data_IF_462556867764
#
_entry.id   IF_462556867764
#
_cell.length_a   1.000
_cell.length_b   1.000
_cell.length_c   1.000
_cell.angle_alpha   90.00
_cell.angle_beta   90.00
_cell.angle_gamma   90.00
#
_symmetry.space_group_name_H-M   'P 1'
#
loop_
_entity.id
_entity.type
_entity.pdbx_description
1 polymer ?
#
# COMPACT_ATOMS: atom_id res chain seq x y z
N UNK A 1 26.82 -18.71 -3.65
CA UNK A 1 25.53 -19.06 -2.92
C UNK A 1 25.30 -18.25 -1.61
N UNK A 2 26.49 -17.61 -0.90
CA UNK A 2 26.23 -16.46 0.43
C UNK A 2 25.50 -15.35 -0.11
N UNK A 3 25.56 -14.58 -1.42
CA UNK A 3 25.98 -13.03 -1.76
C UNK A 3 23.76 -14.40 -2.46
N UNK A 4 23.60 -15.15 -3.13
CA UNK A 4 21.97 -14.78 -3.56
C UNK A 4 21.28 -14.69 -1.73
N UNK A 5 21.84 -15.81 -0.90
CA UNK A 5 21.32 -15.89 -0.01
C UNK A 5 20.79 -14.44 0.94
N UNK A 6 21.90 -13.47 0.84
CA UNK A 6 21.15 -12.72 1.76
C UNK A 6 20.74 -11.94 0.66
N UNK A 7 20.82 -11.68 -0.61
CA UNK A 7 19.65 -10.95 -1.70
C UNK A 7 18.35 -11.18 -1.54
N UNK A 8 17.89 -12.89 -1.37
CA UNK A 8 16.83 -13.26 -0.95
C UNK A 8 15.91 -13.05 0.47
N UNK A 9 16.78 -13.10 1.55
CA UNK A 9 16.49 -12.31 3.00
C UNK A 9 16.28 -11.33 2.82
N UNK A 10 17.02 -10.12 2.12
CA UNK A 10 16.71 -8.83 1.85
C UNK A 10 15.00 -8.77 1.49
N UNK A 11 14.82 -9.17 -0.13
CA UNK A 11 14.07 -8.99 -0.66
C UNK A 11 12.87 -9.81 0.46
N UNK A 12 13.01 -10.50 1.06
CA UNK A 12 11.99 -11.10 1.79
C UNK A 12 11.41 -9.92 2.91
N UNK A 13 12.87 -9.57 3.65
CA UNK A 13 12.74 -8.33 4.43
C UNK A 13 12.01 -7.36 4.48
N UNK A 14 12.92 -6.79 3.23
CA UNK A 14 11.72 -5.16 2.82
C UNK A 14 10.37 -6.06 2.29
N UNK A 15 10.14 -6.80 1.61
CA UNK A 15 8.74 -6.98 1.81
C UNK A 15 7.68 -7.18 2.72
N UNK A 16 8.39 -7.89 3.94
CA UNK A 16 7.35 -8.21 5.50
C UNK A 16 7.27 -6.55 5.68
N UNK A 17 8.23 -5.71 5.54
CA UNK A 17 8.02 -4.50 6.25
C UNK A 17 6.46 -4.11 5.43
N UNK A 18 6.30 -3.89 4.70
CA UNK A 18 5.19 -3.34 3.76
C UNK A 18 3.82 -4.57 3.87
N UNK A 19 4.20 -5.61 3.71
CA UNK A 19 3.10 -6.58 3.18
C UNK A 19 2.60 -7.64 4.67
N UNK A 20 3.29 -7.82 5.38
CA UNK A 20 2.94 -8.37 6.73
C UNK A 20 1.99 -7.45 7.34
N UNK A 21 0.97 -7.56 7.59
CA UNK A 21 0.13 -7.53 8.77
C UNK A 21 0.52 -7.14 10.12
N UNK A 22 1.44 -8.38 10.66
CA UNK A 22 1.67 -8.57 11.75
C UNK A 22 3.03 -7.43 12.53
N UNK A 23 3.75 -6.88 11.15
CA UNK A 23 4.75 -6.41 11.33
C UNK A 23 4.54 -4.65 10.48
N UNK A 24 3.62 -4.41 9.72
CA UNK A 24 3.63 -3.03 8.98
C UNK A 24 2.54 -2.28 10.15
N UNK A 25 2.54 -1.10 9.60
CA UNK A 25 1.66 -0.13 10.58
C UNK A 25 -0.20 -0.18 10.70
N UNK A 26 -0.62 -1.31 9.92
CA UNK A 26 -1.56 -1.67 10.05
C UNK A 26 -2.33 -2.95 11.23
N UNK A 27 -0.85 -3.18 11.68
CA UNK A 27 -1.61 -3.53 13.28
C UNK A 27 -1.73 -3.72 14.51
N UNK A 28 -2.09 -1.72 14.34
CA UNK A 28 -2.80 -0.79 15.22
C UNK A 28 -3.82 -1.23 15.37
N UNK A 29 -4.88 -1.50 13.95
CA UNK A 29 -6.13 -2.05 13.67
C UNK A 29 -6.60 -3.28 14.83
N UNK A 30 -7.78 -2.82 15.34
CA UNK A 30 -8.15 -3.79 16.38
C UNK A 30 -8.67 -4.92 16.04
N UNK A 31 -8.91 -5.66 14.48
CA UNK A 31 -9.51 -6.65 14.26
C UNK A 31 -8.73 -7.02 12.83
N UNK A 32 -8.77 -8.56 12.51
CA UNK A 32 -7.72 -8.81 11.60
C UNK A 32 -8.20 -8.89 10.09
N UNK A 33 -9.67 -8.37 9.93
CA UNK A 33 -10.59 -8.85 8.96
C UNK A 33 -10.11 -7.04 8.06
N UNK A 34 -10.64 -6.23 9.04
CA UNK A 34 -10.28 -4.76 8.76
C UNK A 34 -8.71 -4.34 8.59
N UNK A 35 -7.65 -5.60 8.86
CA UNK A 35 -6.17 -5.30 8.37
C UNK A 35 -6.30 -6.09 7.53
N UNK A 36 -6.89 -7.07 7.17
CA UNK A 36 -6.92 -7.71 5.32
C UNK A 36 -7.77 -6.81 4.02
N UNK A 37 -9.01 -5.85 4.99
CA UNK A 37 -9.47 -5.11 3.76
C UNK A 37 -8.41 -4.08 3.36
N UNK A 38 -7.83 -3.27 4.51
CA UNK A 38 -7.22 -2.20 4.15
C UNK A 38 -5.89 -3.56 2.94
N UNK A 39 -5.35 -3.97 3.47
CA UNK A 39 -4.28 -4.79 2.60
C UNK A 39 -4.80 -5.16 1.33
N UNK A 40 -5.82 -5.86 0.96
CA UNK A 40 -6.61 -5.63 -0.22
C UNK A 40 -6.67 -4.66 -0.86
N UNK A 41 -7.32 -3.68 -0.47
CA UNK A 41 -7.38 -1.87 -1.17
C UNK A 41 -6.02 -1.79 -1.57
N UNK A 42 -5.09 -1.55 -0.54
CA UNK A 42 -3.46 -0.91 -0.92
C UNK A 42 -3.02 -2.35 -2.39
N UNK A 43 -3.52 -3.20 -1.87
CA UNK A 43 -2.90 -4.20 -3.24
C UNK A 43 -3.74 -4.02 -4.43
N UNK A 44 -4.79 -3.66 -4.28
CA UNK A 44 -5.90 -3.56 -6.08
C UNK A 44 -5.12 -2.10 -6.53
N UNK A 45 -5.15 -1.27 -5.56
CA UNK A 45 -4.47 0.22 -5.96
C UNK A 45 -3.05 -0.22 -6.60
N UNK A 46 -2.00 -0.52 -6.26
CA UNK A 46 -0.72 -0.89 -6.48
C UNK A 46 -0.87 -2.08 -7.43
N UNK A 47 -1.68 -2.71 -7.85
CA UNK A 47 -2.33 -3.77 -9.40
C UNK A 47 -2.41 -2.63 -10.26
N UNK A 48 -3.62 -1.99 -10.39
CA UNK A 48 -3.81 -0.62 -11.17
C UNK A 48 -2.64 -0.33 -11.85
N UNK A 49 -1.83 0.52 -10.76
CA UNK A 49 -0.34 1.19 -11.62
C UNK A 49 0.44 0.04 -11.97
N UNK A 50 0.81 -0.97 -11.84
CA UNK A 50 1.34 -2.23 -12.38
C UNK A 50 0.97 -2.37 -13.70
N UNK A 51 -0.48 -2.04 -13.52
CA UNK A 51 -0.65 -2.24 -14.97
C UNK A 51 -1.10 -1.10 -16.18
N UNK A 52 -1.19 -0.18 -15.77
CA UNK A 52 -1.05 1.06 -16.40
C UNK A 52 0.50 1.05 -16.72
N UNK A 53 1.74 0.76 -16.06
CA UNK A 53 2.90 0.56 -16.64
C UNK A 53 2.97 -0.97 -17.66
N UNK A 54 2.06 -1.55 -17.72
CA UNK A 54 2.44 -2.77 -18.41
C UNK A 54 1.55 -2.32 -19.32
N UNK A 55 0.78 -1.65 -19.59
CA UNK A 55 -0.01 -1.00 -21.09
C UNK A 55 0.89 0.10 -21.48
N UNK A 56 1.69 0.71 -21.03
CA UNK A 56 2.58 1.68 -21.12
C UNK A 56 3.58 1.27 -22.20
N UNK A 57 4.34 0.24 -21.69
CA UNK A 57 5.65 -0.46 -22.28
C UNK A 57 5.25 -1.22 -22.99
N UNK A 58 3.91 -1.83 -23.11
CA UNK A 58 2.98 -2.97 -23.82
C UNK A 58 2.75 -2.67 -25.47
N UNK A 59 2.48 -1.26 -25.29
CA UNK A 59 2.24 -0.29 -26.61
C UNK A 59 1.07 -0.09 -26.89
N UNK A 60 0.30 -0.43 -25.64
CA UNK A 60 -1.16 -0.54 -25.50
C UNK A 60 -1.56 1.34 -25.60
N UNK A 61 -0.93 2.01 -24.53
CA UNK A 61 -0.93 3.01 -24.30
C UNK A 61 0.82 4.42 -24.78
N UNK A 62 1.40 3.51 -25.40
CA UNK A 62 2.69 3.90 -25.95
C UNK A 62 2.94 5.34 -26.69
N UNK A 63 4.44 5.59 -26.69
CA UNK A 63 4.53 6.85 -27.41
C UNK A 63 4.92 8.05 -26.15
N UNK A 64 5.89 9.01 -26.36
CA UNK A 64 6.12 9.68 -25.47
C UNK A 64 5.72 11.15 -25.92
N UNK A 65 5.04 11.42 -24.66
CA UNK A 65 5.03 13.24 -24.77
C UNK A 65 5.46 13.50 -22.84
N UNK A 66 5.65 14.81 -22.86
CA UNK A 66 5.80 15.14 -21.64
C UNK A 66 4.30 14.92 -21.07
N UNK A 67 3.28 15.15 -21.30
CA UNK A 67 1.74 15.24 -20.36
C UNK A 67 2.03 13.71 -19.89
N UNK A 68 2.22 12.62 -20.84
CA UNK A 68 2.11 11.15 -20.23
C UNK A 68 3.25 10.18 -19.29
N UNK A 69 4.73 11.91 -19.40
CA UNK A 69 5.74 11.43 -18.42
C UNK A 69 4.92 11.74 -17.16
N UNK A 70 4.49 13.17 -17.49
CA UNK A 70 3.97 13.49 -15.80
C UNK A 70 2.67 12.59 -15.52
N UNK A 71 1.57 12.21 -16.01
CA UNK A 71 1.09 11.11 -15.49
C UNK A 71 1.55 10.07 -14.97
N UNK A 72 2.47 9.35 -15.67
CA UNK A 72 3.01 7.95 -15.46
C UNK A 72 3.80 8.10 -13.93
N UNK A 73 4.74 8.97 -13.78
CA UNK A 73 5.15 9.86 -12.19
C UNK A 73 3.97 9.83 -11.35
N UNK A 74 2.88 10.62 -11.22
CA UNK A 74 1.54 10.98 -10.88
C UNK A 74 1.21 9.31 -10.24
N UNK A 75 1.07 8.89 -11.50
CA UNK A 75 0.54 7.16 -11.10
C UNK A 75 1.46 6.84 -9.66
N UNK A 76 2.49 6.56 -10.20
CA UNK A 76 3.51 6.24 -8.58
C UNK A 76 3.37 6.80 -7.62
N UNK A 77 3.77 8.26 -7.57
CA UNK A 77 3.17 9.15 -6.25
C UNK A 77 2.57 8.84 -5.60
N UNK A 78 0.96 8.90 -6.17
CA UNK A 78 -0.28 8.55 -5.75
C UNK A 78 -0.39 7.82 -5.04
N UNK A 79 0.00 6.44 -5.09
CA UNK A 79 0.00 5.43 -4.43
C UNK A 79 0.95 5.61 -3.13
N UNK A 80 1.92 5.41 -3.69
CA UNK A 80 2.81 5.89 -2.04
C UNK A 80 1.99 6.86 -1.26
N UNK A 81 1.96 7.73 -1.56
CA UNK A 81 1.17 8.75 -0.87
C UNK A 81 -0.35 8.48 0.14
N UNK A 82 -0.92 7.81 -0.32
CA UNK A 82 -1.89 7.03 0.16
C UNK A 82 -1.49 5.98 0.69
N UNK A 83 -0.46 4.94 0.74
CA UNK A 83 -0.29 4.25 1.76
C UNK A 83 0.44 4.54 2.74
N UNK A 84 1.24 5.62 2.44
CA UNK A 84 1.89 5.96 3.83
C UNK A 84 0.89 6.78 5.29
N UNK A 85 -0.19 7.71 4.05
CA UNK A 85 -1.18 7.92 4.71
C UNK A 85 -2.16 6.48 5.42
N UNK A 86 -2.69 6.05 5.05
CA UNK A 86 -3.15 4.87 5.27
C UNK A 86 -2.29 4.20 6.46
N UNK A 87 -0.95 4.07 6.59
CA UNK A 87 -0.09 3.47 7.66
C UNK A 87 -0.05 4.43 8.91
N UNK A 88 0.39 6.19 8.73
CA UNK A 88 0.01 6.95 9.61
C UNK A 88 -1.04 6.95 10.64
N UNK A 89 -2.75 6.92 9.80
CA UNK A 89 -3.69 6.75 10.33
C UNK A 89 -3.81 5.51 11.03
N UNK A 90 -3.55 4.15 10.81
CA UNK A 90 -3.67 2.59 11.63
C UNK A 90 -2.19 3.66 12.86
N UNK A 91 -1.22 4.36 12.65
CA UNK A 91 -0.93 4.31 13.72
C UNK A 91 -1.17 5.52 14.75
N UNK A 92 -2.10 6.74 14.40
CA UNK A 92 -2.33 7.54 15.00
C UNK A 92 -3.30 7.10 15.81
N UNK A 93 -4.63 6.76 14.85
CA UNK A 93 -5.90 6.15 15.48
C UNK A 93 -6.49 5.12 16.31
N UNK A 94 -5.39 4.05 15.84
CA UNK A 94 -5.47 2.62 16.17
C UNK A 94 -7.36 2.01 16.16
N UNK A 95 -7.38 2.08 17.06
CA UNK A 95 -8.73 1.54 17.44
C UNK A 95 -10.02 2.71 17.91
N UNK A 96 -9.33 3.85 18.47
CA UNK A 96 -10.01 4.93 19.29
C UNK A 96 -11.23 5.48 18.53
N UNK A 97 -10.96 5.78 17.30
CA UNK A 97 -12.22 5.95 16.41
C UNK A 97 -13.85 5.08 17.21
N UNK A 98 -13.41 3.54 16.45
CA UNK A 98 -13.92 2.99 16.60
C UNK A 98 -14.82 3.04 18.26
N UNK A 99 -14.12 2.90 19.08
CA UNK A 99 -14.34 3.15 20.25
C UNK A 99 -15.54 4.17 20.43
N UNK A 100 -14.58 5.41 20.10
CA UNK A 100 -15.47 6.78 20.18
C UNK A 100 -17.13 6.40 19.66
N UNK A 101 -17.06 5.93 17.95
CA UNK A 101 -18.42 6.09 17.82
C UNK A 101 -19.41 5.24 18.62
N UNK A 102 -18.58 3.90 19.18
CA UNK A 102 -19.91 2.99 19.52
C UNK A 102 -20.25 3.54 21.25
N UNK A 103 -19.40 4.74 21.84
CA UNK A 103 -20.15 5.27 22.65
C UNK A 103 -21.28 6.42 22.13
N UNK A 104 -20.90 6.98 20.86
CA UNK A 104 -21.78 7.83 21.00
C UNK A 104 -23.23 7.28 20.02
N UNK A 105 -23.08 6.05 19.64
CA UNK A 105 -24.31 5.69 19.42
C UNK A 105 -24.99 4.91 21.09
N UNK A 106 -24.37 4.87 21.47
CA UNK A 106 -25.39 4.59 23.03
C UNK A 106 -25.69 5.41 23.86
N UNK A 107 -26.09 6.83 23.22
CA UNK A 107 -26.21 8.22 23.98
C UNK A 107 -27.75 8.54 23.52
#
# INVERSE_FOLDING_TARGET
>A
MIFLKKFLLWVHDSWSVVMDAKINPLKYLPDRSLQAYFMIVLFVMWSAFFALIAAYWGGILGGYSIWKSVVLHLSLIIPVIVTNAVFRGAEEYGHDWLVKWRADLKK
#
